data_IF_002764653737
#
_entry.id   IF_002764653737
#
_cell.length_a   1.000
_cell.length_b   1.000
_cell.length_c   1.000
_cell.angle_alpha   90.00
_cell.angle_beta   90.00
_cell.angle_gamma   90.00
#
_symmetry.space_group_name_H-M   'P 1'
#
loop_
_entity.id
_entity.type
_entity.pdbx_description
1 polymer ?
#
# COMPACT_ATOMS: atom_id res chain seq x y z
N UNK A 1 0.83 -10.30 2.37
CA UNK A 1 1.68 -9.27 2.54
C UNK A 1 0.68 -7.63 1.75
N UNK A 2 0.01 -8.03 3.04
CA UNK A 2 -1.05 -6.16 3.04
C UNK A 2 0.19 -4.30 3.20
N UNK A 3 -0.32 -4.27 2.47
CA UNK A 3 0.33 -2.51 2.35
C UNK A 3 -0.75 -1.74 2.20
N UNK A 4 -0.68 -0.60 3.15
CA UNK A 4 -1.74 0.24 3.35
C UNK A 4 -0.82 1.39 2.76
N UNK A 5 -1.49 2.45 2.17
CA UNK A 5 -1.00 3.59 2.01
C UNK A 5 -1.95 4.31 1.94
N UNK A 6 -2.02 5.68 1.73
CA UNK A 6 -3.06 7.09 1.57
C UNK A 6 -2.61 7.95 1.10
N UNK A 7 -3.46 8.50 -0.08
CA UNK A 7 -2.85 9.44 -0.63
C UNK A 7 -4.23 10.41 -1.29
N UNK A 8 -4.23 11.53 -1.34
CA UNK A 8 -4.81 12.11 -2.22
C UNK A 8 -4.77 13.21 -3.49
N UNK A 9 -5.39 12.40 -4.36
CA UNK A 9 -5.21 12.21 -5.61
C UNK A 9 -6.49 13.92 -6.32
N UNK A 10 -6.19 14.48 -7.01
CA UNK A 10 -6.62 15.90 -8.07
C UNK A 10 -6.40 15.63 -9.25
N UNK A 11 -7.30 16.15 -10.46
CA UNK A 11 -7.03 16.23 -11.93
C UNK A 11 -7.08 17.71 -12.18
N UNK A 12 -6.23 18.23 -13.15
CA UNK A 12 -5.94 19.31 -13.70
C UNK A 12 -6.25 19.08 -14.81
N UNK A 13 -6.65 20.20 -15.27
CA UNK A 13 -6.26 19.89 -17.11
C UNK A 13 -4.55 21.16 -17.37
N UNK A 14 -3.96 20.73 -18.61
CA UNK A 14 -2.80 21.74 -19.09
C UNK A 14 -2.93 22.00 -21.11
N UNK A 15 -2.22 22.73 -21.18
CA UNK A 15 -2.39 22.68 -22.55
C UNK A 15 -1.19 22.05 -23.13
N UNK A 16 -1.74 21.26 -23.98
CA UNK A 16 -0.49 20.23 -24.88
C UNK A 16 -0.28 20.61 -26.37
N UNK A 17 0.30 21.13 -27.11
CA UNK A 17 0.76 21.61 -28.49
C UNK A 17 0.75 19.92 -28.91
N UNK A 18 -0.42 19.14 -29.97
CA UNK A 18 -0.33 18.12 -30.07
C UNK A 18 -0.15 18.33 -32.13
N UNK A 19 1.19 18.11 -32.94
CA UNK A 19 1.02 18.06 -34.16
C UNK A 19 0.02 16.87 -35.16
N UNK A 20 -1.08 17.52 -35.72
CA UNK A 20 -2.13 17.13 -36.85
C UNK A 20 -1.57 16.92 -38.17
N UNK A 21 -1.28 16.19 -38.56
CA UNK A 21 -0.97 16.01 -40.09
C UNK A 21 -1.89 15.36 -40.94
N UNK A 22 -2.43 16.80 -41.60
CA UNK A 22 -3.57 16.75 -42.93
C UNK A 22 -3.15 16.94 -43.73
N UNK A 23 -3.84 15.82 -45.00
CA UNK A 23 -3.52 15.98 -46.21
C UNK A 23 -4.49 16.91 -46.86
N UNK A 24 -3.47 18.06 -47.36
CA UNK A 24 -4.18 19.51 -48.32
C UNK A 24 -3.28 19.23 -49.63
N UNK A 25 -4.81 18.82 -50.75
CA UNK A 25 -4.07 18.79 -51.88
C UNK A 25 -2.91 18.04 -52.40
N UNK A 26 -2.58 16.40 -52.43
CA UNK A 26 -1.64 16.10 -52.03
C UNK A 26 -0.75 16.15 -51.19
N UNK A 27 -0.61 17.15 -50.09
CA UNK A 27 0.62 17.81 -49.87
C UNK A 27 0.15 17.44 -47.94
N UNK A 28 0.98 16.39 -47.14
CA UNK A 28 0.86 16.47 -46.20
C UNK A 28 1.31 17.84 -45.24
N UNK A 29 0.42 18.55 -44.50
CA UNK A 29 0.83 19.76 -43.73
C UNK A 29 0.67 19.42 -42.25
N UNK A 30 1.42 19.66 -41.40
CA UNK A 30 1.50 19.86 -40.22
C UNK A 30 1.29 20.73 -39.48
N UNK A 31 -0.17 20.51 -38.42
CA UNK A 31 -0.04 21.90 -37.86
C UNK A 31 -0.27 21.84 -36.38
N UNK A 32 0.30 22.66 -35.50
CA UNK A 32 -0.03 22.69 -34.29
C UNK A 32 -0.89 23.06 -33.82
N UNK A 33 -1.78 22.06 -33.10
CA UNK A 33 -3.18 22.48 -32.33
C UNK A 33 -3.14 22.33 -30.56
N UNK A 34 -3.25 23.53 -30.28
CA UNK A 34 -3.27 23.69 -28.51
C UNK A 34 -4.62 22.59 -28.80
N UNK A 35 -4.83 21.57 -27.34
CA UNK A 35 -5.24 20.64 -27.04
C UNK A 35 -5.40 20.74 -25.62
N UNK A 36 -6.65 20.60 -25.03
CA UNK A 36 -6.36 20.87 -23.61
C UNK A 36 -6.28 18.56 -22.96
N UNK A 37 -5.26 18.88 -21.96
CA UNK A 37 -4.82 17.51 -21.69
C UNK A 37 -5.08 17.55 -19.99
N UNK A 38 -5.74 16.24 -19.53
CA UNK A 38 -5.55 15.92 -18.38
C UNK A 38 -4.76 15.34 -17.53
N UNK A 39 -4.61 15.81 -16.34
CA UNK A 39 -3.25 15.00 -15.39
C UNK A 39 -3.44 14.88 -13.82
N UNK A 40 -2.69 13.80 -13.71
CA UNK A 40 -3.02 14.09 -11.96
C UNK A 40 -1.88 14.13 -11.05
N UNK A 41 -2.50 15.58 -9.53
CA UNK A 41 -1.66 15.52 -9.00
C UNK A 41 -1.69 14.73 -7.64
N UNK A 42 -0.96 14.39 -6.70
CA UNK A 42 -0.77 13.96 -5.47
C UNK A 42 -0.26 14.64 -4.75
N UNK A 43 -1.05 14.71 -3.26
CA UNK A 43 -0.56 14.74 -2.14
C UNK A 43 -0.74 14.66 -1.01
N UNK A 44 0.65 13.82 -0.49
CA UNK A 44 0.40 13.23 0.70
C UNK A 44 0.70 14.08 1.98
N UNK A 45 -0.21 13.42 3.13
CA UNK A 45 -0.70 13.99 4.17
C UNK A 45 -0.07 14.93 5.43
N UNK A 46 0.22 15.78 5.67
CA UNK A 46 1.18 16.70 6.58
C UNK A 46 1.02 15.35 8.18
N UNK A 47 0.17 14.81 8.40
CA UNK A 47 0.31 13.73 9.58
C UNK A 47 -0.43 12.76 8.93
N UNK A 48 0.51 11.79 9.31
CA UNK A 48 -0.45 10.49 9.57
C UNK A 48 -0.40 9.46 11.02
N UNK A 49 -1.32 8.97 11.23
CA UNK A 49 -1.21 8.22 12.49
C UNK A 49 -2.35 7.20 12.02
N UNK A 50 -1.78 6.33 12.88
CA UNK A 50 -2.10 4.51 12.56
C UNK A 50 -2.16 3.91 13.59
N UNK A 51 -3.26 3.43 14.15
CA UNK A 51 -3.64 2.63 15.11
C UNK A 51 -4.04 1.47 14.85
N UNK A 52 -3.63 0.44 15.34
CA UNK A 52 -3.71 -1.20 14.82
C UNK A 52 -3.91 -2.36 16.03
N UNK A 53 -4.81 -2.90 15.84
CA UNK A 53 -4.86 -4.25 17.01
C UNK A 53 -5.30 -5.42 15.85
N UNK A 54 -4.21 -6.45 16.00
CA UNK A 54 -4.62 -7.72 14.71
C UNK A 54 -4.45 -8.56 16.09
N UNK A 55 -5.10 -9.60 15.05
CA UNK A 55 -5.07 -10.81 15.82
C UNK A 55 -4.91 -12.26 14.98
N UNK A 56 -3.35 -12.39 15.14
CA UNK A 56 -3.12 -13.63 14.20
C UNK A 56 -3.93 -14.90 14.49
N UNK A 57 -3.85 -15.78 13.74
CA UNK A 57 -3.94 -17.33 14.13
C UNK A 57 -3.76 -18.21 13.33
N UNK A 58 -3.02 -19.34 13.76
CA UNK A 58 -2.57 -20.28 12.92
C UNK A 58 -3.83 -21.65 12.35
N UNK A 59 -3.69 -21.28 11.00
CA UNK A 59 -4.40 -22.02 9.80
C UNK A 59 -3.34 -23.38 9.33
N UNK A 60 -4.11 -24.40 9.67
CA UNK A 60 -3.46 -25.76 9.21
C UNK A 60 -4.21 -26.03 8.52
N UNK A 61 -3.54 -26.59 7.16
CA UNK A 61 -4.16 -26.84 6.16
C UNK A 61 -3.59 -28.12 5.05
N UNK A 62 -3.94 -29.68 5.20
CA UNK A 62 -2.72 -30.64 5.15
C UNK A 62 -1.51 -30.57 5.68
N UNK A 63 -0.30 -30.55 4.73
CA UNK A 63 0.79 -30.07 5.42
C UNK A 63 1.62 -28.82 5.53
N UNK A 64 0.48 -27.76 4.78
CA UNK A 64 0.94 -26.27 5.38
C UNK A 64 -0.06 -25.72 6.43
N UNK A 65 1.29 -24.86 7.22
CA UNK A 65 0.66 -23.67 7.96
C UNK A 65 0.54 -22.81 7.72
N UNK A 66 -0.01 -21.83 7.65
CA UNK A 66 -0.54 -20.47 7.44
C UNK A 66 -0.35 -19.19 8.98
N UNK A 67 0.21 -18.05 8.59
CA UNK A 67 -0.72 -17.12 9.58
C UNK A 67 -1.83 -16.55 9.04
N UNK A 68 -2.68 -16.62 9.62
CA UNK A 68 -3.34 -15.21 8.97
C UNK A 68 -3.71 -14.42 9.90
N UNK A 69 -4.39 -12.88 10.36
CA UNK A 69 -4.52 -12.13 11.01
C UNK A 69 -6.16 -11.86 10.54
N UNK A 70 -7.15 -11.11 11.73
CA UNK A 70 -8.06 -9.97 11.91
C UNK A 70 -8.00 -9.45 11.89
N UNK A 71 -7.92 -7.54 12.00
CA UNK A 71 -7.69 -6.50 13.00
C UNK A 71 -8.32 -5.55 12.31
N UNK A 72 -8.78 -4.96 13.76
CA UNK A 72 -8.99 -3.31 13.20
C UNK A 72 -7.78 -1.51 13.01
N UNK A 73 -7.71 -1.51 12.29
CA UNK A 73 -6.58 -0.31 11.74
C UNK A 73 -7.37 1.24 11.46
N UNK A 74 -7.13 1.83 12.49
CA UNK A 74 -7.56 3.32 12.03
C UNK A 74 -6.33 4.18 11.80
N UNK A 75 -7.21 4.93 10.49
CA UNK A 75 -5.90 5.95 10.27
C UNK A 75 -6.65 7.24 10.74
N UNK A 76 -5.50 7.94 11.06
CA UNK A 76 -6.30 9.60 11.36
C UNK A 76 -4.96 10.52 10.79
N UNK A 77 -5.43 11.64 10.41
CA UNK A 77 -4.18 12.45 9.96
C UNK A 77 -4.92 13.89 9.44
N UNK A 78 -4.32 14.61 9.16
CA UNK A 78 -4.23 16.02 7.83
C UNK A 78 -3.56 16.09 6.51
N UNK A 79 -4.60 16.03 5.81
CA UNK A 79 -4.66 16.05 4.73
C UNK A 79 -3.80 17.96 4.40
N UNK A 80 -2.75 17.75 3.43
CA UNK A 80 -2.40 19.42 3.60
C UNK A 80 -3.36 20.51 2.39
N UNK A 81 -2.99 21.53 2.54
CA UNK A 81 -3.60 22.31 1.63
C UNK A 81 -2.57 22.39 1.00
N UNK A 82 -3.04 22.49 -0.44
CA UNK A 82 -2.04 22.21 -2.00
C UNK A 82 -1.40 23.19 -1.99
N UNK A 83 0.12 23.05 -2.70
CA UNK A 83 0.85 24.10 -3.06
C UNK A 83 0.46 24.20 -4.85
N UNK A 84 -0.12 24.39 -5.48
CA UNK A 84 -0.54 24.72 -7.05
C UNK A 84 0.82 25.32 -7.42
N UNK A 85 0.59 26.36 -6.76
CA UNK A 85 2.43 27.24 -7.11
C UNK A 85 3.62 26.77 -7.69
N UNK A 86 3.73 25.68 -6.45
CA UNK A 86 4.87 24.73 -6.84
C UNK A 86 5.09 23.12 -7.47
N UNK A 87 3.83 23.18 -8.19
CA UNK A 87 3.70 22.55 -8.70
C UNK A 87 3.72 22.72 -10.36
N UNK A 88 3.39 24.15 -10.51
CA UNK A 88 3.43 25.10 -11.62
C UNK A 88 1.67 24.83 -12.12
N UNK A 89 0.58 24.60 -11.74
CA UNK A 89 -0.54 24.17 -11.91
C UNK A 89 -1.28 25.52 -11.58
N UNK A 90 -2.00 25.94 -12.13
CA UNK A 90 -3.37 27.44 -11.84
C UNK A 90 -4.83 26.54 -11.32
N UNK A 91 -5.03 26.79 -10.60
CA UNK A 91 -5.69 26.73 -9.60
C UNK A 91 -7.55 26.65 -10.30
N UNK A 92 -7.64 27.64 -11.04
CA UNK A 92 -8.73 27.54 -11.82
C UNK A 92 -9.08 26.14 -13.07
N UNK A 93 -7.65 25.39 -13.13
CA UNK A 93 -7.55 24.44 -13.69
C UNK A 93 -7.96 23.16 -13.45
N UNK A 94 -8.00 23.42 -12.20
CA UNK A 94 -7.96 22.15 -11.24
C UNK A 94 -10.02 21.84 -11.92
N UNK A 95 -9.89 20.52 -11.46
CA UNK A 95 -11.10 19.77 -11.83
C UNK A 95 -11.39 18.99 -10.18
N UNK A 96 -11.96 20.02 -9.89
CA UNK A 96 -12.37 19.63 -8.02
C UNK A 96 -12.94 18.69 -8.06
N UNK A 97 -14.19 18.14 -8.83
CA UNK A 97 -15.52 17.04 -8.78
C UNK A 97 -14.99 15.71 -8.78
N UNK A 98 -13.54 15.78 -9.58
CA UNK A 98 -12.46 14.75 -9.63
C UNK A 98 -11.75 14.70 -8.39
N UNK A 99 -11.56 15.69 -7.39
CA UNK A 99 -10.85 15.41 -6.31
C UNK A 99 -11.16 14.21 -5.19
N UNK A 100 -10.36 13.33 -5.16
CA UNK A 100 -10.47 11.98 -4.39
C UNK A 100 -9.49 11.84 -3.26
N UNK A 101 -9.91 11.64 -2.48
CA UNK A 101 -9.20 10.92 -1.12
C UNK A 101 -9.19 9.78 -1.31
N UNK A 102 -7.77 8.82 -1.39
CA UNK A 102 -7.75 6.79 -1.49
C UNK A 102 -6.77 6.71 -0.32
N UNK A 103 -7.13 5.18 -0.43
CA UNK A 103 -6.66 4.13 0.98
C UNK A 103 -6.10 3.21 -0.15
N UNK A 104 -4.58 3.23 -0.49
CA UNK A 104 -4.30 1.74 -0.81
C UNK A 104 -3.80 0.49 0.33
N UNK A 105 -4.53 -0.41 -0.30
CA UNK A 105 -4.56 -1.41 0.58
C UNK A 105 -4.62 -2.94 -0.57
N UNK A 106 -3.49 -3.44 -0.06
CA UNK A 106 -3.46 -5.00 -0.84
C UNK A 106 -4.18 -6.21 -1.24
N UNK A 107 -4.81 -6.23 0.01
CA UNK A 107 -6.20 -7.05 0.07
C UNK A 107 -7.36 -6.03 0.73
N UNK A 108 -8.46 -5.96 0.06
CA UNK A 108 -9.74 -5.68 0.58
C UNK A 108 -11.02 -6.56 0.93
N UNK A 109 -10.39 -7.47 0.38
CA UNK A 109 -11.47 -8.95 0.35
C UNK A 109 -12.25 -9.15 1.43
N UNK A 110 -11.64 -9.46 2.71
CA UNK A 110 -11.83 -8.93 3.74
C UNK A 110 -12.56 -7.85 4.49
N UNK A 111 -12.25 -7.12 3.86
CA UNK A 111 -13.67 -5.60 4.85
C UNK A 111 -14.99 -6.11 4.61
N UNK A 112 -15.47 -5.62 5.83
CA UNK A 112 -17.29 -5.86 5.95
C UNK A 112 -17.45 -4.58 6.22
N UNK A 113 -18.78 -4.66 5.25
CA UNK A 113 -19.75 -3.25 5.11
C UNK A 113 -19.42 -2.34 4.54
N UNK A 114 -19.53 -1.18 4.38
CA UNK A 114 -19.46 0.03 3.59
C UNK A 114 -18.52 0.83 4.51
N UNK A 115 -17.67 1.26 3.49
CA UNK A 115 -16.34 2.55 3.91
C UNK A 115 -16.45 3.72 3.95
N UNK A 116 -16.22 4.18 4.93
CA UNK A 116 -16.48 5.66 5.06
C UNK A 116 -15.45 6.47 5.57
N UNK A 117 -15.17 7.48 4.69
CA UNK A 117 -13.47 8.26 5.46
C UNK A 117 -14.31 9.75 5.69
N UNK A 118 -13.90 9.82 6.75
CA UNK A 118 -14.33 11.43 7.09
C UNK A 118 -13.53 12.37 6.55
N UNK A 119 -13.34 13.66 6.44
CA UNK A 119 -12.95 14.52 5.92
C UNK A 119 -13.47 16.24 6.33
N UNK A 120 -13.01 17.04 7.30
CA UNK A 120 -13.38 18.21 8.00
C UNK A 120 -14.35 17.97 8.60
N UNK A 121 -14.74 16.48 9.15
CA UNK A 121 -15.73 16.66 9.52
C UNK A 121 -17.15 16.33 9.37
N UNK A 122 -16.56 15.85 7.76
CA UNK A 122 -18.20 15.02 7.05
C UNK A 122 -17.83 13.85 6.33
N UNK A 123 -18.52 12.96 6.33
CA UNK A 123 -18.48 11.42 5.70
C UNK A 123 -18.76 11.49 4.80
N UNK A 124 -17.70 10.75 3.77
CA UNK A 124 -18.05 10.10 2.95
C UNK A 124 -17.60 8.99 2.17
N UNK A 125 -19.09 8.13 1.49
CA UNK A 125 -18.98 7.10 1.25
C UNK A 125 -17.27 6.63 0.03
N UNK A 126 -16.54 5.35 0.46
CA UNK A 126 -15.48 5.07 -0.03
C UNK A 126 -15.93 4.15 -1.26
N UNK A 127 -15.62 4.08 -2.82
CA UNK A 127 -15.85 3.08 -3.69
C UNK A 127 -14.76 2.39 -3.78
N UNK A 128 -14.81 0.88 -4.75
CA UNK A 128 -13.91 0.20 -5.04
C UNK A 128 -12.69 0.49 -5.62
N UNK A 129 -11.55 0.05 -5.79
CA UNK A 129 -10.33 0.58 -6.20
C UNK A 129 -9.70 2.07 -5.91
N UNK A 130 -8.03 1.69 -5.56
CA UNK A 130 -7.68 3.18 -5.19
C UNK A 130 -7.16 4.01 -5.99
N UNK A 131 -7.30 3.47 -7.72
CA UNK A 131 -7.63 5.01 -8.50
C UNK A 131 -5.78 5.41 -8.23
N UNK A 132 -5.54 4.51 -8.11
CA UNK A 132 -3.94 5.07 -7.88
C UNK A 132 -2.80 3.92 -9.08
N UNK A 133 -2.04 4.73 -9.61
CA UNK A 133 -0.95 3.75 -10.52
C UNK A 133 -0.30 3.39 -9.96
N UNK A 134 0.06 1.70 -9.90
CA UNK A 134 0.66 0.59 -9.62
C UNK A 134 -0.19 -0.13 -8.38
N UNK A 135 -1.23 0.58 -7.58
CA UNK A 135 -1.88 0.31 -6.52
C UNK A 135 -3.51 -0.22 -7.08
N UNK A 136 -3.83 -1.15 -7.75
CA UNK A 136 -5.39 -1.26 -8.07
C UNK A 136 -6.06 -1.47 -6.93
N UNK A 137 -5.76 -1.93 -6.14
CA UNK A 137 -6.33 -2.33 -5.02
C UNK A 137 -6.20 -1.59 -3.74
N UNK A 138 -7.82 -1.17 -3.19
CA UNK A 138 -7.85 0.05 -2.31
C UNK A 138 -9.04 0.59 -2.62
N UNK A 139 -9.26 1.67 -1.63
CA UNK A 139 -10.70 2.13 -2.02
C UNK A 139 -10.62 3.76 -1.95
N UNK A 140 -11.10 4.69 -2.41
CA UNK A 140 -11.68 6.83 -2.71
C UNK A 140 -12.79 6.58 -2.66
N UNK A 141 -12.40 7.99 -2.20
CA UNK A 141 -13.97 8.91 -1.73
C UNK A 141 -13.46 9.45 -2.58
N UNK A 142 -14.60 10.39 -3.53
CA UNK A 142 -14.65 11.77 -4.10
C UNK A 142 -14.98 12.66 -2.90
N UNK A 143 -14.40 13.65 -2.76
CA UNK A 143 -14.30 14.76 -1.74
C UNK A 143 -14.38 16.12 -2.22
N UNK A 144 -14.52 16.58 -3.23
CA UNK A 144 -14.93 17.98 -4.29
C UNK A 144 -13.88 18.91 -3.65
N UNK A 145 -14.25 19.99 -3.81
CA UNK A 145 -13.85 21.55 -2.93
C UNK A 145 -13.52 21.14 -1.48
N UNK A 146 -13.78 20.04 -0.85
CA UNK A 146 -13.42 20.06 0.62
C UNK A 146 -11.63 19.26 0.26
N UNK A 147 -11.30 19.12 -0.76
CA UNK A 147 -9.86 19.08 -0.76
C UNK A 147 -9.22 20.04 -1.19
N UNK A 148 -9.33 21.24 -1.16
CA UNK A 148 -9.11 22.51 -1.46
C UNK A 148 -8.47 23.16 -0.60
N UNK A 149 -8.60 22.75 1.38
CA UNK A 149 -7.64 23.25 1.80
C UNK A 149 -7.20 22.29 3.43
N UNK A 150 -6.57 22.52 3.62
CA UNK A 150 -6.05 21.39 5.42
C UNK A 150 -7.51 21.14 5.76
N UNK A 151 -7.59 19.34 5.53
CA UNK A 151 -9.15 18.86 6.39
C UNK A 151 -7.98 17.89 7.36
N UNK A 152 -8.52 18.10 8.60
CA UNK A 152 -8.42 16.76 9.61
C UNK A 152 -9.06 15.06 8.84
N UNK A 153 -8.52 13.93 9.02
CA UNK A 153 -8.99 12.88 8.09
C UNK A 153 -9.13 11.81 9.39
N UNK A 154 -10.46 10.99 8.91
CA UNK A 154 -10.57 9.64 9.42
C UNK A 154 -10.56 8.62 9.29
N UNK A 155 -10.36 7.46 9.22
CA UNK A 155 -10.63 5.94 8.11
C UNK A 155 -10.44 5.21 9.42
N UNK A 156 -11.45 4.05 9.55
CA UNK A 156 -11.39 2.97 9.98
C UNK A 156 -11.91 1.63 9.17
N UNK A 157 -10.49 0.95 9.34
CA UNK A 157 -10.47 -0.55 8.10
C UNK A 157 -10.78 -2.01 9.16
N UNK A 158 -11.50 -2.62 8.75
CA UNK A 158 -11.50 -4.00 9.30
C UNK A 158 -10.68 -4.67 8.30
N UNK A 159 -9.64 -5.18 8.67
CA UNK A 159 -8.77 -6.06 7.74
C UNK A 159 -8.64 -7.48 8.16
N UNK A 160 -8.80 -8.26 7.09
CA UNK A 160 -7.90 -9.88 6.80
C UNK A 160 -7.17 -9.99 6.16
N UNK A 161 -6.09 -10.98 6.44
CA UNK A 161 -4.52 -10.61 6.21
C UNK A 161 -3.90 -11.92 6.25
N UNK A 162 -2.73 -12.29 5.82
CA UNK A 162 -1.64 -13.36 5.77
C UNK A 162 -0.20 -12.54 6.47
N UNK A 163 0.61 -13.40 6.90
CA UNK A 163 2.21 -13.23 7.11
C UNK A 163 2.35 -11.96 7.75
N UNK A 164 2.12 -11.07 7.46
CA UNK A 164 2.52 -9.38 8.25
C UNK A 164 2.12 -8.39 7.46
N UNK A 165 1.86 -7.38 8.34
CA UNK A 165 1.07 -6.28 8.46
C UNK A 165 1.98 -5.30 8.16
N UNK A 166 2.14 -3.85 7.12
CA UNK A 166 3.23 -3.00 7.12
C UNK A 166 2.13 -1.52 6.25
N UNK A 167 2.94 -0.76 6.80
CA UNK A 167 2.91 0.81 6.27
C UNK A 167 3.87 1.32 5.77
N UNK A 168 3.64 2.15 5.12
CA UNK A 168 3.96 3.33 4.06
C UNK A 168 3.72 4.72 4.53
N UNK A 169 5.50 5.05 4.78
CA UNK A 169 5.50 6.60 5.73
C UNK A 169 5.04 7.73 5.27
N UNK A 170 3.82 7.81 4.78
CA UNK A 170 3.32 8.95 3.47
C UNK A 170 3.24 10.24 4.13
N UNK A 171 3.24 10.12 5.87
CA UNK A 171 3.14 11.82 6.17
C UNK A 171 4.62 12.74 6.22
N UNK A 172 4.70 13.75 6.72
CA UNK A 172 5.62 14.79 6.85
C UNK A 172 6.16 13.91 8.13
N UNK A 173 4.82 13.92 9.07
CA UNK A 173 5.13 12.76 10.58
C UNK A 173 4.21 11.40 10.53
N UNK A 174 4.91 10.27 10.64
CA UNK A 174 4.19 8.94 10.78
C UNK A 174 4.19 8.88 11.84
N UNK A 175 3.28 8.63 12.83
CA UNK A 175 3.06 7.94 14.24
C UNK A 175 2.17 6.61 14.10
N UNK A 176 2.93 5.38 14.21
CA UNK A 176 1.93 4.55 14.04
C UNK A 176 2.40 3.40 15.41
N UNK A 177 0.93 2.96 16.02
CA UNK A 177 1.07 1.79 17.19
C UNK A 177 0.37 0.74 16.59
N UNK A 178 0.88 -0.18 17.12
CA UNK A 178 0.17 -1.83 16.73
C UNK A 178 0.54 -2.73 17.83
N UNK A 179 -0.85 -3.31 18.28
CA UNK A 179 -0.66 -4.23 19.43
C UNK A 179 -1.07 -5.51 18.75
N UNK A 180 -0.77 -6.67 19.73
CA UNK A 180 -1.66 -7.89 18.71
C UNK A 180 -1.31 -9.11 20.40
N UNK A 181 -1.97 -10.44 20.31
CA UNK A 181 -1.72 -11.18 21.58
C UNK A 181 -0.72 -12.16 20.55
N UNK A 182 0.26 -12.22 19.54
CA UNK A 182 0.99 -12.75 18.72
C UNK A 182 2.47 -12.67 20.25
N UNK A 183 3.05 -13.61 20.04
CA UNK A 183 4.12 -14.05 21.17
C UNK A 183 5.61 -13.26 20.42
N UNK A 184 5.44 -13.79 19.29
CA UNK A 184 7.44 -13.59 18.79
C UNK A 184 6.77 -13.13 17.14
N UNK A 185 6.95 -11.62 17.23
CA UNK A 185 6.92 -10.45 16.51
C UNK A 185 7.69 -10.47 15.80
N UNK A 186 8.03 -10.06 14.22
CA UNK A 186 8.97 -9.96 13.42
C UNK A 186 9.38 -8.92 13.22
N UNK A 187 9.53 -8.11 13.88
CA UNK A 187 9.17 -5.94 13.19
C UNK A 187 10.56 -6.30 12.09
N UNK A 188 9.90 -5.60 10.91
CA UNK A 188 10.15 -5.46 9.45
C UNK A 188 10.11 -4.69 8.86
N UNK A 189 11.37 -4.11 7.80
CA UNK A 189 11.13 -2.94 6.84
C UNK A 189 11.87 -2.42 7.16
N UNK A 190 11.91 -0.40 6.20
CA UNK A 190 12.89 0.18 6.43
C UNK A 190 13.23 0.83 8.13
N UNK A 191 12.15 0.54 8.78
CA UNK A 191 12.16 1.49 10.32
C UNK A 191 11.65 0.62 10.99
N UNK A 192 12.39 0.40 11.92
CA UNK A 192 12.41 -0.84 13.53
C UNK A 192 11.65 0.44 14.51
N UNK A 193 10.71 -0.14 15.26
CA UNK A 193 9.88 0.70 16.04
C UNK A 193 10.82 1.44 16.74
N UNK A 194 10.40 2.36 17.23
CA UNK A 194 10.87 3.29 18.48
C UNK A 194 10.27 2.95 19.76
N UNK A 195 9.68 2.62 19.99
CA UNK A 195 9.14 1.45 21.14
C UNK A 195 8.67 -0.02 20.95
N UNK A 196 9.03 -0.76 21.64
CA UNK A 196 8.41 -1.94 21.61
C UNK A 196 8.65 -2.61 23.18
N UNK A 197 6.95 -3.59 23.17
CA UNK A 197 7.22 -4.12 24.60
C UNK A 197 6.60 -5.47 24.32
N UNK A 198 7.44 -6.96 24.43
CA UNK A 198 7.25 -8.03 23.43
C UNK A 198 7.12 -8.95 25.30
N UNK A 199 6.23 -9.61 25.01
CA UNK A 199 5.83 -11.02 26.02
C UNK A 199 5.11 -11.64 25.52
N UNK A 200 4.94 -13.26 26.53
CA UNK A 200 4.27 -14.37 26.37
C UNK A 200 2.60 -14.23 25.93
N UNK A 201 2.04 -12.64 26.49
CA UNK A 201 1.27 -12.52 26.17
C UNK A 201 0.64 -12.06 24.90
N UNK A 202 1.69 -11.35 24.01
CA UNK A 202 1.98 -10.48 23.10
C UNK A 202 2.68 -9.14 22.88
N UNK A 203 2.69 -8.71 21.86
CA UNK A 203 3.35 -7.31 21.86
C UNK A 203 2.46 -6.44 21.78
N UNK A 204 3.15 -4.84 21.90
CA UNK A 204 2.95 -3.52 21.43
C UNK A 204 3.82 -3.13 20.78
N UNK A 205 3.73 -2.11 19.88
CA UNK A 205 5.07 -0.95 19.19
C UNK A 205 4.53 -0.29 18.71
N UNK A 206 5.59 1.26 19.14
CA UNK A 206 5.53 1.96 18.11
C UNK A 206 6.25 2.85 17.71
N UNK A 207 5.92 3.13 16.64
CA UNK A 207 7.11 4.13 15.32
C UNK A 207 7.02 5.33 15.25
N UNK A 208 7.86 6.16 15.28
CA UNK A 208 7.79 7.64 15.02
C UNK A 208 8.55 7.99 13.15
N UNK A 209 8.39 8.04 12.37
CA UNK A 209 8.74 8.10 11.47
C UNK A 209 8.53 9.52 10.28
N UNK A 210 10.03 10.00 10.28
CA UNK A 210 9.94 11.31 9.87
C UNK A 210 10.06 10.56 8.45
N UNK A 211 9.23 12.16 7.48
CA UNK A 211 9.53 12.00 5.75
C UNK A 211 10.42 12.28 5.68
N UNK A 212 11.96 12.50 6.03
CA UNK A 212 12.85 12.76 5.73
C UNK A 212 14.07 11.31 5.45
N UNK A 213 12.90 10.24 6.03
CA UNK A 213 13.54 8.52 6.00
C UNK A 213 12.77 8.11 4.68
N UNK A 214 12.65 8.57 3.62
CA UNK A 214 11.82 7.91 2.34
C UNK A 214 12.49 9.18 1.06
N UNK A 215 12.26 8.66 0.05
CA UNK A 215 13.10 9.14 -0.80
C UNK A 215 12.05 9.86 -1.90
N UNK A 216 10.41 10.11 -1.87
CA UNK A 216 9.77 10.44 -2.45
C UNK A 216 9.15 11.37 -2.12
N UNK A 217 8.53 12.69 -2.91
CA UNK A 217 8.24 13.59 -2.03
C UNK A 217 6.65 14.39 -1.99
N UNK A 218 6.50 14.94 -1.20
CA UNK A 218 5.32 15.46 -0.42
C UNK A 218 4.40 15.63 -0.78
N UNK A 219 4.24 16.24 -2.81
CA UNK A 219 3.49 16.12 -3.70
C UNK A 219 4.23 16.26 -5.10
N UNK A 220 3.48 16.03 -5.73
CA UNK A 220 4.04 16.00 -7.49
C UNK A 220 2.90 15.55 -8.00
N UNK A 221 3.30 15.91 -9.68
CA UNK A 221 2.11 15.73 -10.99
C UNK A 221 2.44 14.61 -11.94
N UNK A 222 1.81 14.02 -12.51
CA UNK A 222 2.35 13.07 -13.38
C UNK A 222 3.34 13.28 -14.23
N UNK A 223 2.91 14.74 -14.37
CA UNK A 223 4.05 15.00 -15.87
C UNK A 223 5.49 15.54 -15.11
N UNK A 224 5.52 15.55 -14.21
CA UNK A 224 6.99 15.89 -13.22
C UNK A 224 7.47 14.76 -13.09
N UNK A 225 7.35 13.34 -13.35
CA UNK A 225 8.26 11.97 -13.19
C UNK A 225 8.42 11.77 -11.65
N UNK A 226 7.68 12.77 -10.81
CA UNK A 226 7.88 12.86 -9.55
C UNK A 226 6.80 12.13 -8.34
N UNK A 227 6.27 10.92 -8.93
CA UNK A 227 5.28 10.52 -8.43
C UNK A 227 5.86 9.52 -7.98
N UNK A 228 5.20 8.83 -6.81
CA UNK A 228 5.90 7.55 -6.12
C UNK A 228 5.70 6.46 -6.77
N UNK A 229 6.47 6.25 -7.20
CA UNK A 229 6.86 4.44 -7.73
C UNK A 229 6.11 3.70 -7.06
N UNK A 230 5.42 2.20 -7.52
CA UNK A 230 5.11 1.77 -6.32
C UNK A 230 6.48 1.05 -5.52
N UNK A 231 7.18 0.68 -6.53
CA UNK A 231 8.85 0.16 -5.98
C UNK A 231 9.24 1.00 -4.61
N UNK A 232 9.29 1.96 -4.59
CA UNK A 232 10.16 3.02 -4.47
C UNK A 232 9.23 3.40 -2.87
N UNK A 233 8.00 3.50 -2.83
CA UNK A 233 6.90 3.36 -1.57
C UNK A 233 6.90 1.84 -0.78
N UNK A 234 7.11 0.65 -1.54
CA UNK A 234 7.44 -0.40 -1.00
C UNK A 234 8.51 -0.81 -0.58
N UNK A 235 10.23 0.27 -0.69
CA UNK A 235 11.35 0.38 -0.29
C UNK A 235 11.23 0.87 1.09
N UNK A 236 10.37 1.58 1.66
CA UNK A 236 10.16 2.52 2.84
C UNK A 236 8.93 1.96 3.67
N UNK A 237 8.52 0.72 3.18
CA UNK A 237 7.43 -0.16 4.29
C UNK A 237 8.11 -0.28 5.57
N UNK A 238 7.36 -0.19 6.49
CA UNK A 238 7.49 -0.68 8.06
C UNK A 238 6.49 -1.36 8.47
N UNK A 239 6.58 -2.57 9.60
CA UNK A 239 5.72 -3.06 9.93
C UNK A 239 6.23 -4.31 10.91
N UNK A 240 5.21 -5.36 11.28
CA UNK A 240 5.14 -6.59 11.54
C UNK A 240 5.38 -7.90 10.55
N UNK A 241 5.97 -9.14 10.55
CA UNK A 241 5.70 -10.40 10.67
C UNK A 241 5.23 -11.26 11.46
N UNK A 242 4.45 -12.30 10.85
CA UNK A 242 3.80 -13.02 11.97
C UNK A 242 4.51 -14.51 11.89
N UNK A 243 5.35 -14.26 10.46
CA UNK A 243 6.15 -16.13 10.16
C UNK A 243 6.57 -16.33 11.17
N UNK A 244 6.51 -17.76 11.66
CA UNK A 244 7.26 -18.21 12.79
C UNK A 244 8.26 -18.89 12.26
N UNK A 245 9.95 -18.63 12.40
CA UNK A 245 10.98 -19.35 12.01
C UNK A 245 11.26 -20.58 11.89
N UNK A 246 10.52 -21.26 13.05
CA UNK A 246 10.86 -22.59 13.40
C UNK A 246 9.87 -23.55 12.64
N UNK A 247 9.02 -22.97 12.18
CA UNK A 247 8.42 -23.86 10.89
C UNK A 247 8.61 -23.95 9.45
N UNK A 248 9.46 -23.13 9.43
CA UNK A 248 10.32 -22.88 8.17
C UNK A 248 11.29 -23.99 8.24
N UNK A 249 12.01 -23.99 9.47
CA UNK A 249 12.99 -25.17 9.94
C UNK A 249 12.54 -26.63 9.87
N UNK A 250 11.80 -26.69 10.69
CA UNK A 250 10.86 -27.91 10.84
C UNK A 250 10.58 -28.57 9.33
N UNK A 251 10.03 -27.50 8.42
CA UNK A 251 9.63 -27.78 6.69
C UNK A 251 10.96 -28.29 6.29
N UNK A 252 11.98 -28.01 6.44
CA UNK A 252 13.38 -28.08 5.65
C UNK A 252 13.66 -29.16 6.55
N UNK A 253 13.40 -29.56 7.31
CA UNK A 253 14.39 -31.01 8.28
C UNK A 253 13.42 -32.28 7.93
N UNK A 254 11.88 -31.89 7.81
CA UNK A 254 10.90 -33.16 7.26
C UNK A 254 11.24 -33.11 5.67
N UNK A 255 11.42 -32.06 4.75
CA UNK A 255 12.19 -32.17 2.82
C UNK A 255 13.49 -33.10 3.58
N UNK A 256 14.47 -33.03 4.19
CA UNK A 256 15.93 -33.84 4.18
C UNK A 256 15.31 -35.07 4.97
N UNK A 257 14.64 -35.39 5.72
CA UNK A 257 14.34 -36.60 5.90
C UNK A 257 13.43 -37.59 5.04
N UNK A 258 12.55 -37.48 4.38
CA UNK A 258 11.74 -37.61 3.19
C UNK A 258 12.69 -38.05 2.16
N UNK A 259 13.41 -36.58 1.56
CA UNK A 259 14.69 -36.92 0.33
C UNK A 259 15.10 -38.05 0.59
N UNK A 260 16.05 -38.71 2.00
CA UNK A 260 16.66 -39.47 2.36
C UNK A 260 15.76 -40.96 1.82
N UNK A 261 14.22 -41.07 2.32
CA UNK A 261 13.48 -42.11 1.78
C UNK A 261 13.75 -42.13 0.70
N UNK A 262 13.30 -41.05 -0.37
CA UNK A 262 13.39 -41.13 -1.89
C UNK A 262 14.45 -41.46 -2.56
N UNK A 263 15.88 -41.08 -2.03
CA UNK A 263 16.84 -41.95 -2.66
C UNK A 263 17.37 -43.51 -2.38
N UNK A 264 16.88 -43.81 -1.23
CA UNK A 264 16.99 -45.05 -0.87
C UNK A 264 15.99 -46.10 -1.57
N UNK A 265 14.84 -45.40 -1.98
CA UNK A 265 13.53 -45.90 -3.00
C UNK A 265 14.26 -46.44 -4.22
N UNK A 266 14.62 -45.52 -5.21
CA UNK A 266 15.34 -44.98 -6.23
C UNK A 266 16.21 -45.75 -6.03
N UNK A 267 17.66 -46.33 -5.03
CA UNK A 267 18.19 -47.00 -5.11
C UNK A 267 17.94 -48.66 -5.39
N UNK A 268 17.14 -48.77 -4.19
CA UNK A 268 16.16 -50.05 -4.52
C UNK A 268 15.38 -50.41 -5.77
N UNK A 269 14.98 -49.41 -6.35
CA UNK A 269 14.60 -49.62 -7.93
C UNK A 269 15.57 -49.76 -9.00
N UNK A 270 16.73 -49.16 -8.46
CA UNK A 270 18.01 -49.58 -9.53
C UNK A 270 18.39 -51.26 -9.65
N UNK A 271 18.66 -51.32 -8.20
CA UNK A 271 18.75 -52.79 -7.74
C UNK A 271 17.94 -53.86 -8.00
N UNK A 272 16.74 -53.64 -7.85
CA UNK A 272 15.96 -54.33 -8.17
C UNK A 272 15.47 -54.57 -10.05
N UNK A 273 16.26 -53.70 -10.83
CA UNK A 273 15.99 -53.97 -12.08
C UNK A 273 17.48 -54.38 -12.54
N UNK A 274 18.64 -54.46 -11.97
CA UNK A 274 20.01 -55.01 -12.30
C UNK A 274 20.00 -56.10 -11.92
N UNK A 275 19.09 -57.01 -10.55
CA UNK A 275 18.60 -58.26 -10.48
C UNK A 275 18.12 -59.13 -11.22
N UNK A 276 17.38 -58.24 -11.73
CA UNK A 276 16.53 -58.83 -12.99
C UNK A 276 16.81 -59.21 -14.12
N UNK A 277 17.75 -58.21 -14.66
CA UNK A 277 18.62 -58.41 -16.02
C UNK A 277 19.88 -59.70 -15.85
#
# INVERSE_FOLDING_TARGET
>A
IERIGYSDRRVYKYPVQVERSEEVDGRIIRRSVAQEAVDLAYFLPAELKVEGSVSPSKLHRGIYDAVVYSGKVSLSGRLPKPDWKALKVDEKDVLWDEAAVTVAVSDLRGAKGALNVEVGGRSFAMLPGSKLPGYASGAHAPVGRQAASEQPFALTLDLNGSESIRFAPLGVRNLARLSSPWPDPKFSGAFLPAERRVSKDGFSAAWDVSYYGRSYPQQSTGRGGGQPEAGTVDASLFGVSFLNPVDAYRNAERATKNGLLFIAMAFAGFFLFEVRS
#
